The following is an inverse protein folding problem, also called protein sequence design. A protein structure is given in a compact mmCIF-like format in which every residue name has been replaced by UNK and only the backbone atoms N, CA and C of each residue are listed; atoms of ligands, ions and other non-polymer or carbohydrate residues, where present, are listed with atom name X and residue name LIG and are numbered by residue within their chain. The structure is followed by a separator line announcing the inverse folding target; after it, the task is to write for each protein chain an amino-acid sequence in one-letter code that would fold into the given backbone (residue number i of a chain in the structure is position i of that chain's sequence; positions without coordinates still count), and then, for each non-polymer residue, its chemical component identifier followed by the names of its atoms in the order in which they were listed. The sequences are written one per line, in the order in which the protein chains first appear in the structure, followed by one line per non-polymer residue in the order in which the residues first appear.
data_IF_856371954508
#
_entry.id   IF_856371954508
#
_cell.length_a   1.000
_cell.length_b   1.000
_cell.length_c   1.000
_cell.angle_alpha   90.00
_cell.angle_beta   90.00
_cell.angle_gamma   90.00
#
_symmetry.space_group_name_H-M   'P 1'
#
loop_
_entity.id
_entity.type
_entity.pdbx_description
1 polymer ?
#
# COMPACT_ATOMS: atom_id res chain seq x y z
N UNK A 1 -11.74 -10.93 16.00
CA UNK A 1 -10.77 -9.82 16.40
C UNK A 1 -10.04 -9.74 15.45
N UNK A 2 -8.76 -10.61 15.33
CA UNK A 2 -7.40 -10.23 14.05
C UNK A 2 -8.18 -9.84 12.69
N UNK A 3 -9.12 -11.32 12.20
CA UNK A 3 -9.61 -11.17 10.93
C UNK A 3 -10.40 -10.04 10.62
N UNK A 4 -11.58 -9.49 11.53
CA UNK A 4 -12.37 -8.51 11.67
C UNK A 4 -11.55 -6.88 11.18
N UNK A 5 -10.38 -6.57 11.84
CA UNK A 5 -9.30 -5.74 11.23
C UNK A 5 -9.10 -5.52 9.93
N UNK A 6 -8.89 -6.56 9.29
CA UNK A 6 -8.33 -6.99 7.94
C UNK A 6 -9.50 -6.95 7.25
N UNK A 7 -10.50 -7.08 7.47
CA UNK A 7 -12.03 -7.16 6.92
C UNK A 7 -12.25 -5.76 6.96
N UNK A 8 -12.39 -5.11 8.17
CA UNK A 8 -12.61 -3.82 8.09
C UNK A 8 -11.68 -2.63 7.62
N UNK A 9 -10.58 -2.77 7.52
CA UNK A 9 -9.46 -1.39 7.03
C UNK A 9 -9.04 -2.39 5.37
N UNK A 10 -9.16 -3.17 5.27
CA UNK A 10 -9.14 -3.56 3.78
C UNK A 10 -10.15 -3.95 2.39
N UNK A 11 -10.90 -5.26 3.60
CA UNK A 11 -11.65 -5.96 2.40
C UNK A 11 -12.77 -5.32 2.00
N UNK A 12 -13.74 -4.66 3.08
CA UNK A 12 -14.96 -4.14 3.23
C UNK A 12 -14.51 -3.21 2.27
N UNK A 13 -13.97 -1.90 2.53
CA UNK A 13 -13.28 -1.06 1.37
C UNK A 13 -13.25 -1.04 -0.06
N UNK A 14 -12.33 -2.02 0.14
CA UNK A 14 -12.09 -2.29 -1.59
C UNK A 14 -13.27 -3.08 -2.69
N UNK A 15 -13.66 -4.17 -1.79
CA UNK A 15 -14.70 -4.86 -2.29
C UNK A 15 -16.63 -4.33 -2.48
N UNK A 16 -16.35 -3.22 -2.20
CA UNK A 16 -17.53 -1.96 -2.69
C UNK A 16 -16.42 -1.12 -3.93
N UNK A 17 -16.20 -1.38 -4.22
CA UNK A 17 -15.45 -0.99 -5.89
C UNK A 17 -15.39 -1.80 -6.77
N UNK A 18 -15.45 -3.04 -6.62
CA UNK A 18 -15.58 -4.40 -7.74
C UNK A 18 -16.51 -3.99 -8.70
N UNK A 19 -16.00 -4.25 -9.63
CA UNK A 19 -16.92 -4.16 -11.05
C UNK A 19 -16.67 -2.56 -11.33
N UNK A 20 -16.56 -1.56 -10.63
CA UNK A 20 -16.48 -0.01 -11.32
C UNK A 20 -15.43 0.21 -12.13
N UNK A 21 -15.56 1.01 -13.07
CA UNK A 21 -14.11 1.38 -13.42
C UNK A 21 -13.42 2.29 -13.29
N UNK A 22 -12.04 2.50 -13.12
CA UNK A 22 -11.55 3.53 -12.85
C UNK A 22 -10.96 4.47 -13.61
N UNK A 23 -11.42 6.07 -13.36
CA UNK A 23 -11.95 7.18 -14.08
C UNK A 23 -10.46 8.13 -13.84
N UNK A 24 -9.85 8.01 -12.68
CA UNK A 24 -9.02 9.23 -12.25
C UNK A 24 -7.96 8.99 -11.15
N UNK A 25 -6.90 9.19 -10.72
CA UNK A 25 -6.34 8.94 -10.15
C UNK A 25 -5.06 10.05 -9.28
N UNK A 26 -4.84 10.21 -8.00
CA UNK A 26 -4.55 11.48 -7.55
C UNK A 26 -3.06 10.88 -6.29
N UNK A 27 -2.53 11.17 -6.25
CA UNK A 27 -1.56 11.62 -5.24
C UNK A 27 -1.59 12.95 -4.17
N UNK A 28 -1.42 12.00 -3.31
CA UNK A 28 -0.97 13.66 -1.90
C UNK A 28 0.20 13.48 -1.32
N UNK A 29 0.16 14.67 -0.79
CA UNK A 29 1.70 15.00 0.10
C UNK A 29 3.05 14.78 -0.37
N UNK A 30 2.94 14.62 -1.58
CA UNK A 30 3.93 14.28 -2.55
C UNK A 30 5.33 15.29 -2.09
N UNK A 31 6.31 14.63 -1.23
CA UNK A 31 7.75 15.34 -1.00
C UNK A 31 8.18 15.86 -2.61
N UNK A 32 8.65 16.59 -2.95
CA UNK A 32 8.87 17.20 -4.27
C UNK A 32 7.96 16.49 -5.51
N UNK A 33 7.41 16.82 -6.04
CA UNK A 33 6.85 16.78 -7.52
C UNK A 33 8.29 16.08 -8.38
N UNK A 34 9.22 16.72 -8.79
CA UNK A 34 10.29 16.12 -9.32
C UNK A 34 10.78 14.71 -8.83
N UNK A 35 10.60 14.25 -7.59
CA UNK A 35 10.65 13.00 -7.15
C UNK A 35 9.75 12.12 -7.60
N UNK A 36 8.46 12.74 -7.99
CA UNK A 36 7.28 11.30 -8.35
C UNK A 36 8.32 10.84 -9.99
N UNK A 37 9.33 10.30 -9.70
CA UNK A 37 10.39 9.13 -10.82
C UNK A 37 9.44 8.27 -10.98
N UNK A 38 8.69 8.39 -12.20
CA UNK A 38 8.68 7.08 -12.94
C UNK A 38 10.29 6.72 -13.06
N UNK A 39 11.30 5.65 -12.72
CA UNK A 39 12.72 5.42 -12.84
C UNK A 39 12.79 4.64 -13.91
N UNK A 40 11.69 4.64 -14.82
CA UNK A 40 11.52 4.12 -16.50
C UNK A 40 11.86 2.06 -15.56
N UNK A 41 11.34 1.95 -14.63
CA UNK A 41 11.77 0.49 -14.06
C UNK A 41 10.12 0.07 -13.58
N UNK A 42 9.05 1.36 -13.64
CA UNK A 42 7.89 0.76 -13.32
C UNK A 42 7.69 0.64 -12.15
N UNK A 43 8.11 1.23 -11.07
CA UNK A 43 7.72 2.26 -9.49
C UNK A 43 7.65 3.34 -9.45
N UNK A 44 6.77 3.99 -9.11
CA UNK A 44 5.94 5.57 -8.48
C UNK A 44 6.54 5.55 -7.20
N UNK A 45 6.98 6.61 -6.48
CA UNK A 45 6.76 7.01 -4.85
C UNK A 45 5.67 7.70 -5.15
N UNK A 46 4.68 8.03 -3.82
CA UNK A 46 3.83 8.52 -2.98
C UNK A 46 4.10 8.81 -1.55
N UNK A 47 4.36 10.39 -1.47
CA UNK A 47 5.12 9.77 0.05
C UNK A 47 3.63 9.75 1.42
N UNK A 48 2.81 10.13 0.90
CA UNK A 48 1.76 10.26 2.06
C UNK A 48 0.28 8.80 1.46
N UNK A 49 -0.73 9.27 0.46
CA UNK A 49 -1.70 8.81 0.23
C UNK A 49 -2.01 8.47 -1.38
N UNK A 50 -2.46 7.54 -1.66
CA UNK A 50 -3.43 7.04 -3.37
C UNK A 50 -4.76 7.28 -3.13
N UNK A 51 -5.57 8.26 -4.32
CA UNK A 51 -6.62 8.64 -4.58
C UNK A 51 -7.05 7.65 -5.73
N UNK A 52 -7.85 6.77 -5.73
CA UNK A 52 -8.33 6.35 -7.03
C UNK A 52 -10.11 6.35 -6.97
N UNK A 53 -10.07 6.88 -8.48
CA UNK A 53 -11.63 7.79 -8.34
C UNK A 53 -12.37 7.11 -9.31
N UNK A 54 -13.48 6.34 -8.78
CA UNK A 54 -14.35 5.49 -10.01
C UNK A 54 -15.35 5.83 -10.94
N UNK A 55 -16.01 5.33 -11.62
CA UNK A 55 -16.69 6.00 -12.15
C UNK A 55 -18.19 6.81 -12.15
N UNK A 56 -18.62 5.67 -10.58
CA UNK A 56 -19.60 6.19 -9.70
C UNK A 56 -19.26 7.91 -8.95
N UNK A 57 -18.17 8.58 -9.28
CA UNK A 57 -17.53 9.46 -8.53
C UNK A 57 -17.42 9.49 -7.14
N UNK A 58 -17.03 7.66 -6.49
CA UNK A 58 -16.56 7.29 -5.41
C UNK A 58 -15.12 7.38 -5.46
N UNK A 59 -14.28 7.45 -3.92
CA UNK A 59 -12.55 7.27 -3.98
C UNK A 59 -12.45 6.66 -3.13
N UNK A 60 -11.91 5.75 -3.39
CA UNK A 60 -10.82 5.18 -2.28
C UNK A 60 -9.38 5.46 -1.76
N UNK A 61 -9.15 5.48 -0.91
CA UNK A 61 -7.53 6.26 -0.27
C UNK A 61 -7.05 5.02 0.24
N UNK A 62 -5.82 5.14 0.08
CA UNK A 62 -4.86 3.88 0.31
C UNK A 62 -3.83 4.52 1.06
N UNK A 63 -3.41 4.47 2.16
CA UNK A 63 -2.33 5.10 2.93
C UNK A 63 -1.54 4.27 3.78
N UNK A 64 -0.73 4.43 4.54
CA UNK A 64 -0.55 4.03 5.44
C UNK A 64 -1.27 4.35 6.81
N UNK A 65 -1.38 4.07 7.64
CA UNK A 65 -2.29 4.24 8.67
C UNK A 65 -1.99 3.70 10.34
N UNK A 66 -2.21 4.60 11.79
CA UNK A 66 -2.26 3.81 12.75
C UNK A 66 -3.24 3.10 13.45
N UNK A 67 -3.32 1.86 13.23
CA UNK A 67 -4.40 1.06 13.88
C UNK A 67 -4.02 0.05 14.68
N UNK A 68 -4.66 0.18 16.18
CA UNK A 68 -4.56 -0.50 16.93
C UNK A 68 -4.95 -2.62 16.82
N UNK A 69 -3.28 -2.75 16.95
CA UNK A 69 -3.39 -3.89 16.73
C UNK A 69 -2.22 -4.31 15.46
N UNK A 70 -2.20 -3.32 14.92
CA UNK A 70 -0.96 -3.37 13.77
C UNK A 70 0.11 -2.28 14.10
N UNK A 71 1.43 -2.68 13.63
CA UNK A 71 2.28 -1.95 13.68
C UNK A 71 1.85 -0.66 12.84
N UNK A 72 2.91 0.75 13.21
CA UNK A 72 2.72 1.79 12.77
C UNK A 72 3.34 1.31 11.21
N UNK A 73 2.57 1.91 10.00
CA UNK A 73 3.41 2.12 8.90
C UNK A 73 2.04 0.80 7.85
N UNK A 74 1.85 -0.28 8.17
CA UNK A 74 0.81 -0.88 7.61
C UNK A 74 -0.16 -0.13 7.22
N UNK A 75 -0.27 -1.10 5.73
CA UNK A 75 -1.44 -0.02 4.74
C UNK A 75 -2.71 -0.02 5.32
N UNK A 76 -3.66 0.87 4.96
CA UNK A 76 -5.24 0.84 5.34
C UNK A 76 -6.05 1.86 4.33
N UNK A 77 -7.06 1.17 3.88
CA UNK A 77 -7.84 1.60 2.78
C UNK A 77 -9.31 2.36 3.62
N UNK A 78 -9.17 2.89 2.91
CA UNK A 78 -11.03 4.13 3.77
C UNK A 78 -11.30 5.05 2.48
N UNK A 79 -12.78 5.04 2.12
CA UNK A 79 -13.25 5.81 1.67
C UNK A 79 -13.56 7.42 2.00
N UNK A 80 -12.40 8.23 2.94
CA UNK A 80 -12.39 8.96 3.47
C UNK A 80 -10.80 9.23 3.40
N UNK A 81 -10.44 10.35 2.61
CA UNK A 81 -8.94 10.73 2.92
C UNK A 81 -8.62 10.29 3.89
N UNK A 82 -6.93 10.08 4.61
CA UNK A 82 -6.46 9.98 5.94
C UNK A 82 -5.95 11.69 5.54
N UNK A 83 -5.60 11.97 4.84
CA UNK A 83 -4.90 13.65 4.95
C UNK A 83 -6.23 14.20 4.58
N UNK A 84 -5.78 15.40 6.00
CA UNK A 84 -7.02 16.45 6.01
C UNK A 84 -6.59 17.70 4.82
N UNK A 85 -5.53 17.95 4.70
CA UNK A 85 -5.00 19.27 4.28
C UNK A 85 -3.72 19.47 3.53
N UNK A 86 -3.99 18.71 2.58
CA UNK A 86 -2.26 17.86 1.88
C UNK A 86 -2.64 18.40 0.06
N UNK A 87 -2.22 18.85 0.13
CA UNK A 87 -1.77 19.20 -1.16
C UNK A 87 -2.23 17.65 -2.22
N UNK A 88 -2.89 18.11 -3.59
CA UNK A 88 -3.62 16.93 -4.09
C UNK A 88 -2.89 17.07 -6.09
N UNK A 89 -2.02 15.92 -6.28
CA UNK A 89 -1.41 16.27 -7.17
C UNK A 89 -2.08 14.84 -8.31
N UNK A 90 -2.23 15.46 -9.33
CA UNK A 90 -2.70 14.70 -10.66
C UNK A 90 -1.68 13.39 -11.09
N UNK A 91 -1.96 12.18 -10.97
CA UNK A 91 -0.62 11.02 -11.44
C UNK A 91 -0.08 11.19 -12.77
N UNK A 92 0.92 11.13 -13.08
CA UNK A 92 1.64 11.12 -14.52
C UNK A 92 0.18 9.95 -15.11
N UNK A 93 0.09 11.00 -16.44
CA UNK A 93 -1.09 10.31 -17.43
C UNK A 93 -0.51 9.11 -18.12
N UNK A 94 0.97 8.86 -18.40
CA UNK A 94 1.68 7.81 -18.83
C UNK A 94 1.71 6.67 -18.83
N UNK A 95 1.60 6.42 -16.93
CA UNK A 95 1.13 4.95 -16.89
C UNK A 95 -0.73 5.05 -16.37
N UNK A 96 -1.06 5.66 -15.73
CA UNK A 96 -2.22 5.39 -15.13
C UNK A 96 -3.56 5.16 -16.22
N UNK A 97 -3.14 5.88 -17.65
CA UNK A 97 -3.63 5.83 -18.51
C UNK A 97 -3.91 4.04 -18.77
N UNK A 98 -3.36 3.76 -18.78
CA UNK A 98 -3.31 1.85 -19.29
C UNK A 98 -4.57 1.59 -18.04
N UNK A 99 -5.26 2.16 -17.13
CA UNK A 99 -6.48 1.41 -16.36
C UNK A 99 -7.48 2.44 -16.37
N UNK A 100 -6.79 4.17 -16.64
CA UNK A 100 -8.36 4.41 -16.47
C UNK A 100 -8.99 3.93 -17.68
N UNK A 101 -10.44 3.60 -17.25
CA UNK A 101 -11.68 2.69 -17.67
C UNK A 101 -11.82 1.35 -17.95
N UNK A 102 -10.82 0.99 -17.39
CA UNK A 102 -10.88 -0.23 -16.86
C UNK A 102 -11.79 -0.94 -15.34
N UNK A 103 -11.89 -2.00 -15.63
CA UNK A 103 -12.78 -2.39 -14.53
C UNK A 103 -12.17 -2.84 -13.28
N UNK A 104 -12.46 -2.57 -11.87
CA UNK A 104 -11.90 -3.40 -10.84
C UNK A 104 -12.18 -4.71 -10.38
N UNK A 105 -11.25 -6.18 -11.07
CA UNK A 105 -11.96 -6.99 -11.25
C UNK A 105 -11.50 -7.45 -10.00
N UNK A 106 -10.98 -7.39 -9.10
CA UNK A 106 -10.63 -8.16 -8.19
C UNK A 106 -9.24 -7.42 -7.42
N UNK A 107 -8.79 -8.18 -5.89
CA UNK A 107 -7.29 -7.60 -5.43
C UNK A 107 -6.89 -8.92 -4.54
N UNK A 108 -5.83 -8.75 -4.06
CA UNK A 108 -5.05 -9.55 -3.42
C UNK A 108 -4.54 -8.95 -2.17
N UNK A 109 -4.24 -9.35 -0.61
CA UNK A 109 -3.53 -8.49 0.15
C UNK A 109 -2.18 -9.61 0.47
N UNK A 110 -1.32 -8.82 1.05
CA UNK A 110 0.09 -9.34 1.28
C UNK A 110 0.77 -8.65 2.49
N UNK A 111 1.39 -9.24 3.71
CA UNK A 111 1.57 -8.72 4.24
C UNK A 111 2.34 -9.79 5.36
N UNK A 112 2.38 -9.50 6.43
CA UNK A 112 3.40 -10.43 8.22
C UNK A 112 1.96 -11.11 8.85
N UNK A 113 1.66 -11.96 8.50
CA UNK A 113 0.54 -13.45 9.82
C UNK A 113 0.95 -12.43 11.01
N UNK A 114 2.06 -12.95 11.13
CA UNK A 114 2.71 -12.38 12.70
C UNK A 114 4.11 -11.74 12.17
N UNK A 115 3.91 -10.71 13.17
CA UNK A 115 5.24 -9.85 13.20
C UNK A 115 5.64 -9.63 15.13
N UNK A 116 6.99 -10.05 14.80
CA UNK A 116 7.23 -9.71 16.44
C UNK A 116 8.45 -8.52 16.62
N UNK A 117 8.61 -7.87 17.05
CA UNK A 117 9.06 -6.59 17.41
C UNK A 117 9.65 -6.89 18.80
N UNK A 118 11.09 -6.36 18.88
CA UNK A 118 11.90 -6.86 20.48
C UNK A 118 12.21 -5.62 20.35
N UNK A 119 12.07 -5.03 21.64
CA UNK A 119 13.21 -3.83 21.63
C UNK A 119 13.94 -4.36 22.69
N UNK A 120 15.21 -3.83 22.39
CA UNK A 120 16.41 -3.86 23.18
C UNK A 120 17.05 -2.69 24.06
N UNK A 121 17.42 -2.77 25.52
CA UNK A 121 17.95 -1.30 25.50
C UNK A 121 19.46 -1.07 25.39
N UNK A 122 19.91 -0.28 26.21
CA UNK A 122 21.78 0.42 25.01
C UNK A 122 22.67 -1.17 25.28
N UNK A 123 22.31 -2.00 26.28
CA UNK A 123 22.81 -3.42 26.58
C UNK A 123 22.85 -4.37 25.81
N UNK A 124 21.50 -4.34 25.04
CA UNK A 124 21.35 -5.24 24.23
C UNK A 124 20.53 -6.54 24.64
N UNK A 125 19.69 -6.15 25.83
CA UNK A 125 19.39 -6.86 26.74
C UNK A 125 17.21 -6.48 26.18
N UNK A 126 16.76 -7.57 26.07
CA UNK A 126 15.27 -7.77 25.79
C UNK A 126 14.84 -6.54 26.71
N UNK A 127 13.97 -5.59 26.43
CA UNK A 127 12.98 -4.93 27.29
C UNK A 127 12.03 -4.94 27.02
N UNK A 128 11.20 -5.01 25.79
CA UNK A 128 9.33 -5.30 25.54
C UNK A 128 9.72 -6.19 23.88
N UNK A 129 8.42 -6.75 24.13
CA UNK A 129 8.39 -7.92 22.96
C UNK A 129 6.97 -7.73 22.69
N UNK A 130 6.47 -6.79 21.90
CA UNK A 130 5.06 -6.54 20.92
C UNK A 130 4.98 -7.65 19.47
N UNK A 131 3.73 -8.18 19.36
CA UNK A 131 3.52 -9.15 18.34
C UNK A 131 2.22 -8.14 17.66
N UNK A 132 2.19 -8.43 16.52
CA UNK A 132 1.12 -7.97 15.69
C UNK A 132 1.10 -8.88 14.90
N UNK A 133 -0.03 -9.05 14.20
CA UNK A 133 -0.67 -9.72 13.67
C UNK A 133 -1.70 -9.29 12.42
N UNK A 134 -1.62 -10.09 11.18
CA UNK A 134 -1.93 -10.01 9.43
C UNK A 134 -2.14 -8.38 9.39
N UNK A 135 -0.63 -8.03 9.69
CA UNK A 135 -0.10 -6.79 8.90
C UNK A 135 0.00 -6.71 7.59
N UNK A 136 -0.85 -5.92 6.53
CA UNK A 136 -0.94 -5.69 5.40
C UNK A 136 0.24 -4.11 4.94
N UNK A 137 1.07 -5.16 4.24
CA UNK A 137 2.40 -3.89 3.44
C UNK A 137 2.75 -3.89 1.90
N UNK A 138 1.73 -5.04 1.20
CA UNK A 138 1.30 -5.02 0.16
C UNK A 138 -0.30 -5.04 -0.35
N UNK A 139 -0.70 -4.30 -1.37
CA UNK A 139 -2.01 -4.71 -2.05
C UNK A 139 -2.09 -5.13 -3.58
N UNK A 140 -2.41 -5.93 -4.10
CA UNK A 140 -2.01 -5.71 -5.40
C UNK A 140 -4.23 -5.66 -5.90
N UNK A 141 -3.84 -4.84 -6.85
CA UNK A 141 -5.33 -4.30 -7.36
C UNK A 141 -4.95 -4.86 -9.00
N UNK A 142 -6.36 -5.54 -9.27
CA UNK A 142 -6.49 -6.37 -10.79
C UNK A 142 -7.88 -5.39 -11.87
N UNK A 143 -7.13 -4.89 -12.62
CA UNK A 143 -7.86 -4.11 -13.49
C UNK A 143 -8.11 -4.65 -14.51
N UNK A 144 -9.62 -5.26 -15.24
CA UNK A 144 -9.33 -6.47 -16.05
C UNK A 144 -7.77 -7.33 -16.31
N UNK A 145 -7.43 -6.95 -17.21
CA UNK A 145 -5.72 -7.89 -17.37
C UNK A 145 -4.45 -7.42 -17.22
N UNK A 146 -4.79 -5.82 -16.38
CA UNK A 146 -3.08 -5.22 -15.72
C UNK A 146 -3.61 -5.26 -14.08
N UNK A 147 -2.47 -5.66 -13.59
CA UNK A 147 -2.22 -6.24 -12.41
C UNK A 147 -1.16 -4.34 -11.55
N UNK A 148 -1.89 -3.67 -11.12
CA UNK A 148 -0.74 -2.92 -9.90
C UNK A 148 -0.76 -3.09 -8.86
N UNK A 149 0.40 -3.12 -8.05
CA UNK A 149 0.70 -3.32 -6.52
C UNK A 149 1.15 -1.93 -5.70
N UNK A 150 0.34 -2.05 -4.95
CA UNK A 150 0.40 -0.70 -3.92
C UNK A 150 1.25 -1.19 -2.41
N UNK A 151 2.13 -0.57 -2.25
CA UNK A 151 2.91 -1.23 -1.36
C UNK A 151 3.44 -0.03 0.11
N UNK A 152 3.95 -0.17 1.16
CA UNK A 152 5.01 0.40 1.42
C UNK A 152 5.98 0.04 2.50
N UNK A 153 7.08 0.22 1.72
CA UNK A 153 8.21 -0.40 2.31
C UNK A 153 9.63 0.43 1.56
N UNK A 154 10.57 0.42 1.52
CA UNK A 154 11.83 1.37 1.33
C UNK A 154 12.80 0.64 0.03
N UNK A 155 12.92 1.40 -0.79
CA UNK A 155 13.63 0.80 -1.71
C UNK A 155 15.57 1.04 -1.93
N UNK A 156 16.22 0.58 -0.80
CA UNK A 156 17.40 0.81 -1.37
C UNK A 156 18.18 -0.58 -1.56
N UNK A 157 19.12 -0.28 -2.71
CA UNK A 157 19.47 -1.07 -3.43
C UNK A 157 20.58 -2.43 -2.72
N UNK A 158 20.48 -2.11 -1.43
CA UNK A 158 21.38 -3.36 -0.95
C UNK A 158 20.28 -3.61 0.31
N UNK A 159 18.92 -3.68 0.37
CA UNK A 159 18.48 -4.13 1.84
C UNK A 159 18.39 -5.62 1.56
N UNK A 160 18.70 -6.08 2.83
CA UNK A 160 18.24 -7.06 3.13
C UNK A 160 17.23 -6.55 4.32
N UNK A 161 15.62 -6.96 4.59
CA UNK A 161 15.06 -6.79 5.99
C UNK A 161 14.71 -7.60 7.09
N UNK A 162 15.83 -6.40 7.75
CA UNK A 162 15.45 -6.66 9.60
C UNK A 162 14.48 -6.28 9.93
N UNK A 163 13.94 -5.13 9.39
CA UNK A 163 12.72 -3.86 9.86
C UNK A 163 13.51 -2.68 10.51
N UNK A 164 12.75 -1.50 9.92
CA UNK A 164 11.50 -1.13 9.80
C UNK A 164 11.30 0.08 8.84
N UNK A 165 9.98 0.04 8.13
CA UNK A 165 9.52 0.44 7.37
C UNK A 165 9.98 1.88 6.85
N UNK A 166 8.83 2.43 5.59
CA UNK A 166 8.41 3.32 4.58
C UNK A 166 7.90 4.12 5.26
N UNK A 167 7.66 5.87 4.91
CA UNK A 167 7.22 6.68 5.80
C UNK A 167 6.25 6.92 3.86
N UNK A 168 6.90 6.38 3.46
CA UNK A 168 6.21 6.15 1.36
C UNK A 168 5.04 5.29 1.96
N UNK A 169 4.07 5.52 0.85
CA UNK A 169 3.42 4.77 -0.51
C UNK A 169 4.08 4.31 -1.44
N UNK A 170 4.04 3.29 -2.14
CA UNK A 170 4.71 3.22 -3.38
C UNK A 170 3.91 2.41 -4.48
N UNK A 171 3.78 2.90 -5.46
CA UNK A 171 3.47 1.71 -6.75
C UNK A 171 4.28 0.81 -7.97
N UNK A 172 4.18 -0.08 -7.85
CA UNK A 172 4.46 -1.27 -8.81
C UNK A 172 3.31 -1.42 -10.28
N UNK A 173 4.29 -1.00 -10.85
CA UNK A 173 3.41 -1.37 -12.51
C UNK A 173 4.05 -3.01 -12.72
N UNK A 174 5.44 -3.35 -12.92
CA UNK A 174 5.86 -4.11 -13.31
C UNK A 174 5.82 -5.62 -12.35
N UNK A 175 5.24 -6.70 -13.02
CA UNK A 175 5.15 -7.98 -12.37
C UNK A 175 6.33 -8.35 -12.12
N UNK A 176 7.54 -8.36 -12.15
CA UNK A 176 8.75 -9.17 -12.22
C UNK A 176 9.40 -8.18 -10.70
N UNK A 177 9.04 -7.10 -10.35
CA UNK A 177 9.31 -5.86 -9.54
C UNK A 177 8.39 -6.52 -8.27
N UNK A 178 7.32 -6.82 -8.30
CA UNK A 178 6.13 -7.18 -7.65
C UNK A 178 6.66 -8.56 -6.86
N UNK A 179 6.91 -9.35 -7.55
CA UNK A 179 7.09 -10.72 -7.30
C UNK A 179 8.87 -10.86 -6.41
N UNK A 180 9.84 -10.25 -6.99
CA UNK A 180 10.91 -9.75 -6.35
C UNK A 180 10.78 -8.99 -4.68
N UNK A 181 9.36 -7.63 -4.56
CA UNK A 181 9.10 -7.76 -3.38
C UNK A 181 8.79 -8.75 -2.52
N UNK A 182 7.76 -9.20 -2.98
CA UNK A 182 6.99 -9.77 -2.20
C UNK A 182 7.47 -10.98 -1.85
N UNK A 183 8.43 -11.43 -2.82
CA UNK A 183 9.99 -12.30 -1.86
C UNK A 183 11.18 -11.70 -1.12
N UNK A 184 11.47 -10.72 -1.44
CA UNK A 184 12.39 -9.74 -0.57
C UNK A 184 12.17 -9.96 0.53
N UNK A 185 11.03 -9.62 1.15
CA UNK A 185 9.67 -8.74 2.18
C UNK A 185 9.64 -10.09 2.69
N UNK A 186 9.25 -11.93 2.45
CA UNK A 186 9.06 -11.87 2.81
C UNK A 186 7.32 -12.49 3.18
N UNK A 187 7.11 -11.54 2.36
CA UNK A 187 5.31 -11.09 2.21
C UNK A 187 4.53 -12.65 2.23
N UNK A 188 3.41 -13.00 2.89
CA UNK A 188 2.26 -13.87 3.13
C UNK A 188 0.83 -13.34 2.25
N UNK A 189 0.18 -14.02 2.08
CA UNK A 189 -1.12 -13.96 1.27
C UNK A 189 -2.02 -14.07 2.88
N UNK A 190 -2.63 -12.47 3.00
CA UNK A 190 -3.32 -12.60 3.97
C UNK A 190 -4.70 -12.83 3.33
N UNK A 191 -5.31 -13.84 4.63
CA UNK A 191 -6.97 -14.21 3.90
C UNK A 191 -7.21 -13.19 5.53
N UNK A 192 -8.69 -12.91 4.92
CA UNK A 192 -9.43 -12.40 5.96
C UNK A 192 -10.56 -13.32 6.83
#
# INVERSE_FOLDING_TARGET
MKSELLEKCIHQPLRQFLGHSLKECFYHDVFGQDLLTTNNKGIDIIAQQLELIFDNNESIFISWDTIDGWHQYSLSISNKAFCKNTERYLANSSFWQYYIGSAFSGYEVYGYVENKIITYNALNIPINTACYYNEPHLVLLYFDNITVAIANFCLEDDFVPTLPMGDDVWILFDPISIQLCIKKLGLEKLEA
#
